data_IF_086315891399
#
_entry.id   IF_086315891399
#
_cell.length_a   1.000
_cell.length_b   1.000
_cell.length_c   1.000
_cell.angle_alpha   90.00
_cell.angle_beta   90.00
_cell.angle_gamma   90.00
#
_symmetry.space_group_name_H-M   'P 1'
#
loop_
_entity.id
_entity.type
_entity.pdbx_description
1 polymer ?
#
# COMPACT_ATOMS: atom_id res chain seq x y z
N UNK A 1 -5.51 21.23 -1.55
CA UNK A 1 -5.04 20.37 -0.43
C UNK A 1 -3.56 21.46 0.18
N UNK A 2 -3.89 21.31 1.41
CA UNK A 2 -2.55 22.72 2.02
C UNK A 2 -2.28 21.18 3.53
N UNK A 3 -2.53 20.20 2.84
CA UNK A 3 -2.13 18.89 4.03
C UNK A 3 -0.34 19.03 4.10
N UNK A 4 0.24 18.66 4.74
CA UNK A 4 1.43 17.79 5.10
C UNK A 4 1.74 16.43 5.92
N UNK A 5 2.47 15.58 5.32
CA UNK A 5 3.00 14.46 6.12
C UNK A 5 4.10 14.71 7.22
N UNK A 6 3.61 15.22 8.57
CA UNK A 6 4.76 15.05 9.32
C UNK A 6 5.42 14.32 9.77
N UNK A 7 4.68 13.21 10.38
CA UNK A 7 5.71 11.96 10.77
C UNK A 7 4.71 10.53 10.22
N UNK A 8 6.49 10.19 10.16
CA UNK A 8 6.37 9.12 9.23
C UNK A 8 7.04 7.84 10.20
N UNK A 9 6.64 6.49 10.86
CA UNK A 9 6.88 5.04 11.24
C UNK A 9 6.38 4.32 10.86
N UNK A 10 7.08 3.24 10.31
CA UNK A 10 7.38 1.70 9.98
C UNK A 10 8.14 1.13 11.35
N UNK A 11 7.27 0.12 11.95
CA UNK A 11 7.62 -0.86 12.77
C UNK A 11 8.21 -2.16 12.66
N UNK A 12 9.93 -2.32 12.98
CA UNK A 12 10.86 -3.20 11.85
C UNK A 12 10.08 -4.63 12.75
N UNK A 13 9.50 -4.45 13.18
CA UNK A 13 9.50 -6.36 13.30
C UNK A 13 8.50 -6.47 12.04
N UNK A 14 8.83 -8.11 11.84
CA UNK A 14 8.16 -8.96 10.91
C UNK A 14 7.58 -10.15 11.72
N UNK A 15 7.67 -10.41 13.14
CA UNK A 15 7.21 -11.54 13.66
C UNK A 15 6.82 -11.35 15.10
N UNK A 16 5.67 -11.15 15.64
CA UNK A 16 5.26 -10.59 17.23
C UNK A 16 4.07 -10.93 17.93
N UNK A 17 4.88 -12.24 18.39
CA UNK A 17 3.56 -13.18 18.88
C UNK A 17 3.35 -13.10 20.22
N UNK A 18 4.21 -11.90 20.85
CA UNK A 18 3.80 -11.73 22.10
C UNK A 18 3.55 -10.12 22.40
N UNK A 19 3.34 -9.70 21.41
CA UNK A 19 3.31 -7.97 20.89
C UNK A 19 1.38 -8.22 20.64
N UNK A 20 0.67 -7.61 22.00
CA UNK A 20 -0.89 -7.34 21.48
C UNK A 20 -1.38 -6.41 20.32
N UNK A 21 -2.00 -6.73 19.40
CA UNK A 21 -2.14 -5.86 18.24
C UNK A 21 -2.38 -4.70 19.19
N UNK A 22 -3.50 -4.04 19.87
CA UNK A 22 -3.38 -2.77 20.23
C UNK A 22 -2.01 -1.92 20.93
N UNK A 23 -1.21 -2.51 21.42
CA UNK A 23 0.21 -2.53 21.48
C UNK A 23 1.09 -1.99 20.23
N UNK A 24 0.90 -2.64 18.88
CA UNK A 24 1.61 -2.38 17.87
C UNK A 24 0.91 -1.21 17.46
N UNK A 25 -0.13 -0.78 17.29
CA UNK A 25 -0.83 0.55 16.93
C UNK A 25 -0.33 1.53 17.75
N UNK A 26 -0.01 1.51 19.00
CA UNK A 26 0.28 2.65 19.58
C UNK A 26 1.77 2.92 19.86
N UNK A 27 2.93 1.70 19.41
CA UNK A 27 4.21 1.51 18.73
C UNK A 27 4.28 1.93 17.57
N UNK A 28 4.05 2.11 16.79
CA UNK A 28 3.36 2.64 15.44
C UNK A 28 3.22 4.22 15.70
N UNK A 29 2.13 5.04 15.94
CA UNK A 29 1.79 5.82 16.98
C UNK A 29 2.53 6.44 17.26
N UNK A 30 3.42 6.05 18.11
CA UNK A 30 4.76 6.62 19.09
C UNK A 30 5.73 6.87 18.46
N UNK A 31 6.08 6.10 17.19
CA UNK A 31 6.91 5.93 16.40
C UNK A 31 6.83 7.41 15.26
N UNK A 32 5.49 7.47 14.59
CA UNK A 32 5.43 8.79 14.15
C UNK A 32 5.33 10.16 15.10
N UNK A 33 5.06 9.98 15.84
CA UNK A 33 4.58 11.16 17.05
C UNK A 33 6.23 11.61 17.06
N UNK A 34 6.90 10.70 17.47
CA UNK A 34 8.83 10.86 17.85
C UNK A 34 9.24 11.37 16.45
N UNK A 35 8.96 11.10 15.60
CA UNK A 35 9.29 11.32 14.12
C UNK A 35 9.12 12.60 13.86
N UNK A 36 7.66 13.32 14.20
CA UNK A 36 7.18 14.62 14.39
C UNK A 36 7.95 15.36 15.17
N UNK A 37 8.31 15.29 16.15
CA UNK A 37 8.96 15.78 17.36
C UNK A 37 7.50 16.41 18.09
N UNK A 38 6.01 15.72 17.75
CA UNK A 38 5.11 15.78 18.53
C UNK A 38 5.05 15.04 19.90
N UNK A 39 3.31 14.94 20.60
CA UNK A 39 3.03 14.04 21.12
C UNK A 39 1.42 13.49 21.31
N UNK A 40 1.30 13.13 22.05
CA UNK A 40 -0.42 12.40 21.65
C UNK A 40 -1.12 13.54 22.09
N UNK A 41 -0.84 14.32 23.30
CA UNK A 41 -1.78 15.60 23.51
C UNK A 41 -2.10 16.27 22.29
N UNK A 42 -1.64 16.68 21.31
CA UNK A 42 -1.39 17.07 19.92
C UNK A 42 -2.04 16.98 19.19
N UNK A 43 -2.70 15.45 19.05
CA UNK A 43 -3.29 14.63 18.12
C UNK A 43 -4.78 15.33 18.33
N UNK A 44 -5.33 15.81 17.31
CA UNK A 44 -6.76 15.94 17.29
C UNK A 44 -7.98 15.02 16.06
N UNK A 45 -7.51 14.78 15.45
CA UNK A 45 -7.86 13.70 14.51
C UNK A 45 -7.34 11.83 14.46
N UNK A 46 -8.35 11.19 14.45
CA UNK A 46 -7.71 9.67 14.17
C UNK A 46 -8.29 8.92 13.27
N UNK A 47 -7.65 8.36 12.17
CA UNK A 47 -7.92 7.28 11.44
C UNK A 47 -7.25 6.21 11.28
N UNK A 48 -8.72 4.97 11.16
CA UNK A 48 -8.37 3.72 11.50
C UNK A 48 -9.33 2.95 10.01
N UNK A 49 -8.79 1.71 10.08
CA UNK A 49 -9.96 0.87 9.59
C UNK A 49 -9.66 -0.49 10.51
N UNK A 50 -10.63 -1.45 9.80
CA UNK A 50 -10.96 -2.88 10.44
C UNK A 50 -9.89 -3.62 11.18
N UNK A 51 -8.59 -3.10 10.90
CA UNK A 51 -7.30 -4.00 11.87
C UNK A 51 -6.99 -3.14 13.53
N UNK A 52 -7.81 -2.30 13.42
CA UNK A 52 -8.16 -1.94 15.29
C UNK A 52 -8.67 -3.59 15.87
N UNK A 53 -8.19 -3.40 17.23
CA UNK A 53 -8.58 -4.62 17.87
C UNK A 53 -10.36 -4.67 18.41
N UNK A 54 -11.12 -5.41 18.25
CA UNK A 54 -12.34 -5.38 18.47
C UNK A 54 -13.48 -4.51 17.67
N UNK A 55 -12.72 -4.53 16.34
CA UNK A 55 -13.52 -4.03 15.16
C UNK A 55 -14.65 -4.76 14.67
N UNK A 56 -15.04 -5.82 15.51
CA UNK A 56 -15.80 -7.17 14.75
C UNK A 56 -16.89 -7.15 15.81
N UNK A 57 -16.28 -6.61 17.20
CA UNK A 57 -17.66 -6.08 18.33
C UNK A 57 -18.54 -5.25 18.27
N UNK A 58 -19.52 -5.31 17.55
CA UNK A 58 -20.67 -3.71 17.38
C UNK A 58 -19.56 -2.22 17.36
N UNK A 59 -18.63 -2.49 16.83
CA UNK A 59 -17.90 -1.09 16.84
C UNK A 59 -17.53 -0.63 17.57
N UNK A 60 -17.20 -1.23 18.71
CA UNK A 60 -16.63 -0.37 19.77
C UNK A 60 -14.92 -0.48 19.72
N UNK A 61 -14.42 -0.99 18.68
CA UNK A 61 -13.00 -1.36 18.67
C UNK A 61 -12.14 0.25 18.03
N UNK A 62 -12.42 1.13 17.06
CA UNK A 62 -12.23 2.61 17.25
C UNK A 62 -11.97 3.57 18.42
N UNK A 63 -13.13 3.08 19.32
CA UNK A 63 -12.98 4.09 20.64
C UNK A 63 -12.71 3.01 21.84
N UNK A 64 -12.25 1.71 21.43
CA UNK A 64 -11.12 1.09 22.59
C UNK A 64 -9.98 1.47 22.38
N UNK A 65 -9.40 1.21 21.14
CA UNK A 65 -7.86 1.80 20.53
C UNK A 65 -7.83 3.58 21.06
N UNK A 66 -8.71 4.08 21.09
CA UNK A 66 -8.46 5.48 21.02
C UNK A 66 -8.14 5.52 22.78
N UNK A 67 -9.05 5.18 23.59
CA UNK A 67 -8.94 4.87 24.98
C UNK A 67 -7.39 4.43 25.37
N UNK A 68 -7.39 3.43 24.84
CA UNK A 68 -6.01 2.80 25.50
C UNK A 68 -4.37 3.50 24.86
N UNK A 69 -4.59 4.73 23.21
CA UNK A 69 -3.44 5.48 23.29
C UNK A 69 -3.61 6.57 24.06
N UNK A 70 -4.90 6.99 24.68
CA UNK A 70 -5.11 8.45 25.54
C UNK A 70 -5.31 9.45 24.50
N UNK A 71 -5.91 9.54 23.67
CA UNK A 71 -6.53 10.30 22.52
C UNK A 71 -7.25 11.13 23.00
N UNK A 72 -7.36 12.21 22.60
CA UNK A 72 -8.44 13.09 22.77
C UNK A 72 -8.58 14.07 21.53
N UNK A 73 -10.12 13.05 20.77
CA UNK A 73 -10.35 13.92 19.56
C UNK A 73 -11.34 14.79 19.24
N UNK A 74 -11.42 15.52 18.08
CA UNK A 74 -12.78 16.20 17.61
C UNK A 74 -13.25 15.42 16.69
N UNK A 75 -12.30 14.56 15.95
CA UNK A 75 -12.35 13.98 14.46
C UNK A 75 -12.32 12.61 14.85
N UNK A 76 -13.18 11.79 14.18
CA UNK A 76 -12.70 10.56 13.61
C UNK A 76 -13.57 9.91 12.78
N UNK A 77 -12.76 9.13 11.60
CA UNK A 77 -13.09 8.60 10.70
C UNK A 77 -12.47 7.10 10.43
N UNK A 78 -13.25 5.80 9.99
CA UNK A 78 -13.09 4.73 9.91
C UNK A 78 -13.58 3.87 8.83
N UNK A 79 -13.01 4.58 7.67
CA UNK A 79 -13.17 4.42 6.82
C UNK A 79 -12.20 2.92 6.31
N UNK A 80 -13.33 1.83 5.78
CA UNK A 80 -12.56 0.61 5.08
C UNK A 80 -13.01 0.53 4.28
N UNK A 81 -11.83 -0.20 3.29
CA UNK A 81 -11.39 -0.39 1.95
C UNK A 81 -10.04 -1.06 1.54
N UNK A 82 -9.86 -2.26 2.73
CA UNK A 82 -9.07 -2.95 2.87
C UNK A 82 -7.17 -2.37 2.60
N UNK A 83 -6.39 -2.62 1.49
CA UNK A 83 -5.13 -2.21 1.22
C UNK A 83 -4.82 -0.97 1.06
N UNK A 84 -6.23 -0.38 0.36
CA UNK A 84 -6.02 0.52 0.10
C UNK A 84 -6.77 2.05 1.50
N UNK A 85 -7.07 1.71 1.91
CA UNK A 85 -7.50 2.44 3.04
C UNK A 85 -6.67 3.52 3.52
N UNK A 86 -5.69 3.15 3.91
CA UNK A 86 -4.65 3.87 4.74
C UNK A 86 -4.15 5.44 3.61
N UNK A 87 -4.08 4.73 2.09
CA UNK A 87 -3.78 6.24 1.06
C UNK A 87 -5.19 6.68 1.34
N UNK A 88 -6.31 6.27 1.30
CA UNK A 88 -7.38 6.81 1.35
C UNK A 88 -7.80 7.86 2.58
N UNK A 89 -7.12 7.11 3.83
CA UNK A 89 -7.17 8.37 4.82
C UNK A 89 -6.35 9.06 5.02
N UNK A 90 -4.87 8.79 4.41
CA UNK A 90 -3.97 10.55 4.20
C UNK A 90 -4.66 11.58 3.08
N UNK A 91 -5.80 10.95 2.03
CA UNK A 91 -6.66 12.28 1.21
C UNK A 91 -7.82 12.63 2.66
N UNK A 92 -8.17 11.57 2.98
CA UNK A 92 -9.90 12.52 4.07
C UNK A 92 -9.14 12.81 5.41
N UNK A 93 -7.39 12.54 5.82
CA UNK A 93 -7.27 13.76 6.69
C UNK A 93 -7.00 15.38 6.05
N UNK A 94 -6.46 14.80 4.76
CA UNK A 94 -6.23 16.41 3.81
C UNK A 94 -7.63 17.10 3.90
N UNK A 95 -8.65 16.67 3.48
CA UNK A 95 -9.97 16.96 3.16
C UNK A 95 -10.32 17.83 4.97
N UNK A 96 -9.94 17.00 5.87
CA UNK A 96 -10.21 17.51 7.13
C UNK A 96 -9.97 18.97 7.50
N UNK A 97 -8.78 18.78 7.02
CA UNK A 97 -8.24 19.36 7.56
C UNK A 97 -8.22 20.65 6.91
N UNK A 98 -8.07 20.49 5.66
CA UNK A 98 -8.77 21.66 4.73
C UNK A 98 -10.16 22.52 5.30
N UNK A 99 -11.00 21.61 5.37
CA UNK A 99 -12.08 22.17 6.07
C UNK A 99 -12.33 22.37 7.43
N UNK A 100 -11.16 22.27 8.23
CA UNK A 100 -11.03 22.92 9.64
C UNK A 100 -11.59 22.12 10.66
N UNK A 101 -11.98 20.88 10.50
CA UNK A 101 -12.30 19.75 11.08
C UNK A 101 -11.34 19.34 12.17
N UNK A 102 -10.06 19.16 11.82
CA UNK A 102 -8.91 19.20 12.51
C UNK A 102 -7.70 19.61 12.46
N UNK A 103 -6.46 19.72 12.94
CA UNK A 103 -4.95 20.30 12.66
C UNK A 103 -4.26 19.06 12.68
N UNK A 104 -4.12 18.04 12.97
CA UNK A 104 -2.97 17.30 13.66
C UNK A 104 -4.32 15.93 13.14
N UNK A 105 -4.22 14.74 12.46
CA UNK A 105 -4.40 13.67 12.12
C UNK A 105 -3.35 12.36 12.23
N UNK A 106 -3.60 11.63 12.64
CA UNK A 106 -3.04 10.12 13.35
C UNK A 106 -3.57 9.30 11.90
N UNK A 107 -3.07 8.66 11.39
CA UNK A 107 -3.18 7.49 10.59
C UNK A 107 -2.96 6.36 11.07
N UNK A 108 -2.76 4.97 11.63
CA UNK A 108 -2.09 3.94 11.87
C UNK A 108 -3.02 2.65 11.15
N UNK A 109 -1.66 1.40 11.33
CA UNK A 109 -2.14 0.20 10.87
C UNK A 109 -1.19 -0.74 11.69
N UNK A 110 -1.77 -1.74 11.97
CA UNK A 110 -1.21 -2.94 12.39
C UNK A 110 -1.40 -4.43 12.14
N UNK A 111 -0.60 -5.54 12.07
CA UNK A 111 -1.59 -6.44 11.56
C UNK A 111 -0.36 -7.63 12.34
N UNK A 112 -1.07 -9.09 12.42
CA UNK A 112 -0.47 -10.45 12.86
C UNK A 112 -0.80 -11.41 11.82
N UNK A 113 -0.68 -11.51 10.67
CA UNK A 113 -1.02 -12.60 10.26
C UNK A 113 -0.41 -13.88 10.32
N UNK A 114 1.36 -13.34 10.32
CA UNK A 114 2.52 -14.42 10.76
C UNK A 114 2.19 -14.97 11.93
N UNK A 115 2.22 -14.22 12.81
CA UNK A 115 1.59 -14.94 14.22
C UNK A 115 0.37 -15.72 14.50
N UNK A 116 -0.52 -15.15 13.78
CA UNK A 116 -1.54 -15.92 13.33
C UNK A 116 -2.01 -17.35 12.50
N UNK A 117 -0.42 -17.09 12.28
CA UNK A 117 0.11 -18.39 11.00
C UNK A 117 -1.01 -18.68 10.06
N UNK A 118 -1.44 -17.38 9.20
CA UNK A 118 -1.93 -17.13 8.01
C UNK A 118 -0.28 -17.22 6.86
N UNK A 119 -0.97 -18.46 6.28
CA UNK A 119 -0.11 -18.37 4.64
C UNK A 119 -0.68 -18.05 3.33
N UNK A 120 0.26 -17.72 2.37
CA UNK A 120 0.29 -17.54 1.52
C UNK A 120 -0.84 -18.44 0.47
N UNK A 121 -1.70 -18.20 -0.24
CA UNK A 121 -2.48 -19.22 -1.00
C UNK A 121 -3.17 -19.76 -0.20
N UNK A 122 -3.60 -19.12 1.27
CA UNK A 122 -4.78 -20.38 2.07
C UNK A 122 -5.74 -19.81 1.34
N UNK A 123 -6.66 -21.03 1.61
CA UNK A 123 -8.38 -20.42 1.10
C UNK A 123 -8.94 -19.10 1.74
N UNK A 124 -9.26 -18.27 1.37
CA UNK A 124 -9.97 -16.91 2.18
C UNK A 124 -11.48 -17.91 2.57
N UNK A 125 -11.54 -18.57 4.07
CA UNK A 125 -12.83 -19.18 4.01
C UNK A 125 -13.73 -18.64 3.79
N UNK A 126 -14.43 -18.85 2.79
CA UNK A 126 -15.52 -18.59 1.94
C UNK A 126 -17.38 -18.45 2.54
N UNK A 127 -16.55 -18.17 3.85
CA UNK A 127 -17.90 -17.47 5.05
C UNK A 127 -18.66 -16.52 4.82
N UNK A 128 -18.10 -15.85 3.33
CA UNK A 128 -18.34 -14.39 3.29
C UNK A 128 -20.10 -14.59 3.04
N UNK A 129 -20.47 -13.60 4.44
CA UNK A 129 -22.13 -13.58 4.31
C UNK A 129 -22.89 -12.05 2.86
N UNK A 130 -21.63 -12.46 2.10
CA UNK A 130 -22.01 -11.61 0.94
C UNK A 130 -23.06 -11.90 -0.32
N UNK A 131 -24.05 -11.49 -0.73
CA UNK A 131 -24.64 -12.05 -1.67
C UNK A 131 -24.29 -13.05 -3.17
N UNK A 132 -22.89 -13.32 -3.13
CA UNK A 132 -21.94 -13.28 -4.41
C UNK A 132 -21.85 -14.91 -3.69
N UNK A 133 -21.61 -15.22 -2.17
CA UNK A 133 -20.51 -16.14 -1.58
C UNK A 133 -21.60 -17.49 -2.01
N UNK A 134 -22.80 -17.43 -2.29
CA UNK A 134 -23.69 -18.68 -2.78
C UNK A 134 -22.76 -19.28 -4.42
N UNK A 135 -22.23 -18.50 -5.08
CA UNK A 135 -21.89 -18.96 -6.43
C UNK A 135 -20.47 -19.24 -5.88
N UNK A 136 -20.11 -17.98 -5.11
CA UNK A 136 -18.25 -18.68 -5.54
C UNK A 136 -17.91 -19.62 -4.51
N UNK A 137 -18.09 -19.51 -3.10
CA UNK A 137 -18.05 -20.51 -2.46
C UNK A 137 -17.82 -22.19 -2.77
N UNK A 138 -18.89 -22.70 -3.67
CA UNK A 138 -18.28 -24.06 -3.97
C UNK A 138 -16.95 -24.50 -4.63
N UNK A 139 -15.90 -23.49 -5.34
CA UNK A 139 -15.46 -23.27 -5.87
C UNK A 139 -13.74 -23.20 -5.19
N UNK A 140 -13.90 -22.98 -3.98
CA UNK A 140 -12.99 -22.99 -2.97
C UNK A 140 -11.85 -21.74 -3.14
N UNK A 141 -12.60 -20.39 -3.82
CA UNK A 141 -11.63 -19.64 -4.26
C UNK A 141 -10.24 -19.05 -3.04
N UNK A 142 -9.18 -19.18 -3.91
CA UNK A 142 -8.38 -18.00 -2.81
C UNK A 142 -8.04 -16.96 -3.28
N UNK A 143 -7.76 -15.95 -2.40
CA UNK A 143 -6.84 -14.64 -2.94
C UNK A 143 -6.00 -14.93 -4.00
N UNK A 144 -4.97 -16.24 -4.04
CA UNK A 144 -4.03 -16.37 -4.97
C UNK A 144 -4.99 -16.68 -6.37
N UNK A 145 -5.57 -17.72 -6.23
CA UNK A 145 -6.58 -17.72 -7.56
C UNK A 145 -7.06 -16.66 -8.88
N UNK A 146 -7.57 -15.97 -7.61
CA UNK A 146 -8.92 -14.52 -8.08
C UNK A 146 -7.40 -13.56 -8.70
N UNK A 147 -6.47 -13.63 -8.15
CA UNK A 147 -5.08 -12.73 -8.62
C UNK A 147 -4.47 -13.18 -10.16
N UNK A 148 -4.36 -14.95 -9.98
CA UNK A 148 -3.91 -15.52 -10.99
C UNK A 148 -5.16 -15.80 -12.33
N UNK A 149 -5.81 -15.80 -11.97
CA UNK A 149 -7.45 -15.68 -13.03
C UNK A 149 -6.70 -13.98 -14.21
N UNK A 150 -6.41 -13.03 -13.17
CA UNK A 150 -6.05 -12.02 -13.65
C UNK A 150 -4.92 -11.79 -14.66
N UNK A 151 -4.10 -12.79 -14.07
CA UNK A 151 -3.06 -12.94 -15.13
C UNK A 151 -2.97 -13.46 -16.09
N UNK A 152 -3.42 -14.89 -15.69
CA UNK A 152 -3.76 -15.72 -17.21
C UNK A 152 -5.29 -15.04 -17.85
N UNK A 153 -5.63 -13.83 -17.56
CA UNK A 153 -5.97 -13.29 -18.56
C UNK A 153 -5.99 -12.07 -19.38
N UNK A 154 -4.14 -11.61 -18.50
CA UNK A 154 -3.77 -10.23 -18.74
C UNK A 154 -2.34 -10.90 -20.22
N UNK A 155 -2.39 -12.06 -19.54
CA UNK A 155 -1.26 -13.13 -20.51
C UNK A 155 -2.27 -13.08 -21.98
N UNK A 156 -3.18 -13.71 -22.03
CA UNK A 156 -3.77 -14.52 -23.12
C UNK A 156 -4.21 -13.08 -24.39
N UNK A 157 -4.83 -12.24 -23.71
CA UNK A 157 -5.14 -10.57 -24.55
C UNK A 157 -3.58 -10.31 -24.90
N UNK A 158 -2.91 -10.09 -23.89
CA UNK A 158 -1.61 -8.85 -24.35
C UNK A 158 -0.10 -9.87 -24.26
N UNK A 159 -0.50 -11.30 -24.11
CA UNK A 159 1.10 -11.93 -24.85
C UNK A 159 2.10 -11.72 -23.75
N UNK A 160 1.44 -11.13 -22.71
CA UNK A 160 2.60 -10.86 -21.07
C UNK A 160 3.17 -12.50 -20.97
N UNK A 161 4.29 -12.39 -20.27
CA UNK A 161 4.81 -13.77 -19.96
C UNK A 161 5.02 -13.69 -18.14
N UNK A 162 5.33 -14.39 -17.90
CA UNK A 162 6.26 -15.12 -16.50
C UNK A 162 7.18 -14.24 -16.13
N UNK A 163 8.07 -14.72 -17.21
CA UNK A 163 9.75 -13.62 -17.44
C UNK A 163 9.38 -11.59 -17.10
N UNK A 164 8.04 -11.49 -17.66
CA UNK A 164 8.07 -10.26 -17.34
C UNK A 164 7.32 -10.05 -16.08
N UNK A 165 6.50 -10.55 -15.25
CA UNK A 165 6.54 -10.60 -14.25
C UNK A 165 7.35 -11.02 -13.23
N UNK A 166 8.10 -11.97 -13.71
CA UNK A 166 9.18 -12.18 -12.02
C UNK A 166 10.25 -10.32 -12.05
N UNK A 167 10.30 -9.77 -13.46
CA UNK A 167 11.14 -8.64 -13.32
C UNK A 167 10.66 -7.58 -12.20
N UNK A 168 9.13 -8.06 -12.24
CA UNK A 168 9.08 -7.09 -10.95
C UNK A 168 9.20 -7.44 -9.17
N UNK A 169 9.50 -8.60 -9.27
CA UNK A 169 10.15 -9.54 -8.15
C UNK A 169 11.51 -9.11 -7.97
N UNK A 170 12.42 -9.43 -9.41
CA UNK A 170 13.43 -9.51 -9.14
C UNK A 170 14.06 -7.58 -8.44
N UNK A 171 13.13 -6.76 -9.20
CA UNK A 171 13.40 -5.26 -8.99
C UNK A 171 13.54 -5.15 -7.12
N UNK A 172 12.25 -5.28 -6.83
CA UNK A 172 11.81 -5.86 -5.41
C UNK A 172 13.32 -6.02 -4.67
N UNK A 173 13.51 -7.29 -4.88
CA UNK A 173 14.81 -7.76 -4.26
C UNK A 173 16.07 -7.33 -4.57
N UNK A 174 16.58 -6.67 -5.73
CA UNK A 174 17.45 -5.70 -5.72
C UNK A 174 17.11 -4.54 -4.60
N UNK A 175 16.25 -4.06 -4.42
CA UNK A 175 15.80 -2.76 -3.35
C UNK A 175 15.93 -3.63 -1.74
N UNK A 176 15.10 -4.35 -1.49
CA UNK A 176 14.80 -5.56 -0.26
C UNK A 176 16.40 -5.30 0.53
N UNK A 177 17.94 -6.04 -0.54
CA UNK A 177 18.87 -6.14 0.02
C UNK A 177 19.21 -4.68 1.26
N UNK A 178 19.03 -3.63 1.10
CA UNK A 178 19.17 -2.59 1.95
C UNK A 178 18.36 -1.98 2.66
N UNK A 179 17.16 -2.95 3.20
CA UNK A 179 16.66 -2.94 3.96
C UNK A 179 16.55 -4.03 5.12
N UNK A 180 16.91 -3.42 6.68
CA UNK A 180 17.46 -4.61 7.38
C UNK A 180 16.58 -5.36 7.77
N UNK A 181 15.16 -4.78 7.75
CA UNK A 181 14.09 -5.02 8.37
C UNK A 181 13.20 -5.70 7.24
N UNK A 182 13.28 -5.65 5.73
CA UNK A 182 13.62 -6.59 4.77
C UNK A 182 12.74 -8.51 5.45
N UNK A 183 11.75 -8.98 4.91
CA UNK A 183 11.52 -10.43 5.39
C UNK A 183 12.56 -10.94 4.19
N UNK A 184 12.59 -11.28 2.92
CA UNK A 184 13.50 -11.36 2.04
C UNK A 184 14.37 -10.35 1.87
N UNK A 185 15.74 -10.75 1.81
CA UNK A 185 16.68 -9.80 1.28
C UNK A 185 17.98 -10.17 0.25
N UNK A 186 17.39 -11.47 0.00
CA UNK A 186 18.32 -12.51 -0.81
C UNK A 186 17.91 -11.55 -2.70
N UNK A 187 19.00 -11.00 -3.43
CA UNK A 187 18.81 -10.71 -5.10
C UNK A 187 18.21 -11.77 -4.99
N UNK A 188 17.23 -12.26 -6.29
CA UNK A 188 17.04 -13.07 -7.22
C UNK A 188 16.73 -12.76 -8.28
N UNK A 189 17.27 -14.09 -9.43
CA UNK A 189 16.85 -13.70 -10.78
C UNK A 189 15.40 -13.70 -11.39
N UNK A 190 15.13 -13.85 -12.64
CA UNK A 190 13.66 -14.26 -13.26
C UNK A 190 13.87 -15.55 -13.12
N UNK A 191 14.69 -16.66 -13.28
CA UNK A 191 15.02 -18.30 -13.49
C UNK A 191 14.54 -19.20 -12.18
N UNK A 192 15.33 -17.95 -11.01
CA UNK A 192 14.90 -18.63 -9.72
C UNK A 192 13.13 -18.53 -9.07
N UNK A 193 12.80 -16.87 -9.78
CA UNK A 193 10.88 -16.78 -9.70
C UNK A 193 10.49 -17.75 -9.97
N UNK A 194 10.80 -18.13 -11.50
CA UNK A 194 10.24 -19.26 -12.35
C UNK A 194 10.18 -20.55 -11.74
N UNK A 195 11.34 -20.94 -11.08
CA UNK A 195 11.69 -22.41 -11.04
C UNK A 195 11.22 -22.04 -9.21
N UNK A 196 10.18 -21.24 -8.53
CA UNK A 196 10.26 -21.28 -7.30
C UNK A 196 8.46 -22.32 -7.48
N UNK A 197 8.25 -22.68 -6.34
CA UNK A 197 6.81 -23.42 -6.02
C UNK A 197 5.85 -22.59 -6.69
N UNK A 198 4.88 -22.86 -7.44
CA UNK A 198 3.53 -22.62 -8.11
C UNK A 198 2.46 -22.63 -7.20
N UNK A 199 2.04 -21.72 -6.87
CA UNK A 199 0.58 -20.98 -6.04
C UNK A 199 -0.26 -21.66 -6.39
N UNK A 200 -0.62 -20.96 -7.57
CA UNK A 200 -1.75 -20.41 -8.88
C UNK A 200 -1.61 -20.50 -10.36
N UNK A 201 -1.73 -21.24 -10.98
CA UNK A 201 -1.31 -21.07 -12.28
C UNK A 201 -2.29 -19.56 -12.96
N UNK A 202 -1.01 -18.55 -13.21
CA UNK A 202 0.45 -18.88 -13.64
C UNK A 202 1.41 -18.04 -12.65
N UNK A 203 0.84 -17.93 -11.29
CA UNK A 203 1.75 -17.34 -10.33
C UNK A 203 2.36 -18.53 -9.12
N UNK A 204 3.72 -18.24 -9.30
CA UNK A 204 4.45 -18.66 -8.48
C UNK A 204 4.86 -18.02 -7.15
N UNK A 205 5.23 -18.77 -5.97
CA UNK A 205 5.38 -18.13 -4.94
C UNK A 205 6.51 -16.71 -4.34
N UNK A 206 7.48 -16.68 -5.34
CA UNK A 206 8.34 -15.44 -5.38
C UNK A 206 6.96 -14.54 -6.19
N UNK A 207 6.26 -14.70 -7.22
CA UNK A 207 5.17 -14.02 -7.14
C UNK A 207 4.20 -12.80 -6.66
N UNK A 208 4.09 -13.76 -5.29
CA UNK A 208 3.19 -13.19 -4.13
C UNK A 208 4.13 -12.78 -2.93
N UNK A 209 3.55 -11.75 -2.67
CA UNK A 209 3.86 -10.98 -1.33
C UNK A 209 4.07 -11.79 -0.07
N UNK A 210 4.99 -11.25 0.96
CA UNK A 210 5.36 -12.26 1.91
C UNK A 210 3.86 -11.96 3.15
N UNK A 211 3.97 -12.74 3.92
CA UNK A 211 3.31 -12.64 5.22
C UNK A 211 3.91 -12.07 6.52
N UNK A 212 3.90 -10.83 6.99
CA UNK A 212 4.66 -10.76 8.16
C UNK A 212 3.53 -9.87 9.12
N UNK A 213 3.94 -9.89 10.48
CA UNK A 213 3.36 -9.07 11.40
C UNK A 213 3.95 -7.47 11.17
N UNK A 214 3.52 -6.93 11.96
CA UNK A 214 4.64 -5.47 11.83
C UNK A 214 3.05 -4.26 11.67
N UNK A 215 3.67 -2.73 11.16
CA UNK A 215 2.52 -1.77 11.15
C UNK A 215 3.44 -0.67 10.82
N UNK A 216 2.74 0.54 10.69
CA UNK A 216 3.23 1.59 10.43
C UNK A 216 2.44 2.92 11.05
N UNK A 217 2.75 4.25 11.33
CA UNK A 217 1.40 5.44 11.17
C UNK A 217 2.34 6.66 10.25
N UNK A 218 1.30 7.10 9.66
CA UNK A 218 1.68 8.60 9.42
C UNK A 218 0.81 9.72 9.91
N UNK A 219 1.49 10.95 10.14
CA UNK A 219 0.70 12.25 11.06
C UNK A 219 0.33 13.14 9.66
N UNK A 220 -0.50 12.83 9.39
CA UNK A 220 -0.92 14.22 8.66
C UNK A 220 -1.44 15.71 9.43
N UNK A 221 -0.72 17.21 8.85
CA UNK A 221 -0.82 17.97 9.67
C UNK A 221 -1.46 19.66 8.75
N UNK A 222 -1.85 20.32 9.10
CA UNK A 222 -1.34 21.91 8.71
C UNK A 222 -0.70 21.98 8.58
N UNK A 223 -0.28 23.33 7.50
CA UNK A 223 0.96 23.95 6.89
C UNK A 223 1.78 24.79 8.39
N UNK A 224 1.11 25.18 9.16
CA UNK A 224 1.20 26.11 10.48
C UNK A 224 1.96 24.87 11.37
N UNK A 225 1.67 23.19 11.42
CA UNK A 225 2.42 22.62 12.29
C UNK A 225 3.00 22.47 11.47
N UNK A 226 2.98 21.53 10.14
CA UNK A 226 4.14 21.18 9.31
C UNK A 226 5.50 22.12 9.49
N UNK A 227 5.73 23.05 9.28
CA UNK A 227 6.66 24.19 9.71
C UNK A 227 7.14 24.14 10.80
N UNK A 228 6.33 23.96 11.90
CA UNK A 228 7.03 23.73 13.00
C UNK A 228 7.55 22.58 13.76
N UNK A 229 7.39 21.84 12.63
CA UNK A 229 8.15 20.18 12.86
C UNK A 229 9.46 20.26 12.56
N UNK A 230 9.92 21.15 11.79
CA UNK A 230 11.57 21.03 11.32
C UNK A 230 11.54 20.08 11.00
N UNK A 231 10.64 19.53 9.69
CA UNK A 231 11.08 18.13 8.91
C UNK A 231 11.20 18.48 7.74
N UNK A 232 11.89 18.03 6.66
CA UNK A 232 11.82 18.56 5.32
C UNK A 232 9.99 18.36 4.78
N UNK A 233 9.10 19.04 4.35
CA UNK A 233 7.62 19.37 4.26
C UNK A 233 7.28 18.44 3.21
N UNK A 234 6.76 17.69 3.16
CA UNK A 234 5.94 16.31 2.55
C UNK A 234 4.24 16.92 1.92
N UNK A 235 4.29 17.43 1.31
CA UNK A 235 2.74 17.78 0.71
C UNK A 235 1.76 16.89 0.45
N UNK A 236 0.66 16.90 1.12
CA UNK A 236 -0.43 15.48 0.30
C UNK A 236 -1.11 16.70 -1.06
N UNK A 237 -0.31 16.30 -2.55
CA UNK A 237 -0.50 17.30 -3.25
C UNK A 237 -2.10 17.38 -4.31
N UNK A 238 -2.42 16.18 -4.31
CA UNK A 238 -3.43 15.12 -5.08
C UNK A 238 -3.59 14.06 -4.29
N UNK A 239 -4.93 13.68 -4.31
CA UNK A 239 -5.73 12.25 -3.82
C UNK A 239 -6.39 11.83 -5.10
N UNK A 240 -6.92 10.68 -5.19
CA UNK A 240 -7.59 10.13 -5.92
C UNK A 240 -8.17 8.75 -5.35
N UNK A 241 -9.85 8.27 -5.26
CA UNK A 241 -10.14 6.83 -5.20
C UNK A 241 -11.29 6.52 -5.99
N UNK A 242 -11.20 5.59 -6.17
CA UNK A 242 -12.73 4.71 -7.25
C UNK A 242 -12.80 3.36 -6.58
N UNK A 243 -13.70 2.84 -7.04
CA UNK A 243 -14.40 1.26 -6.54
C UNK A 243 -14.81 0.66 -7.89
N UNK A 244 -14.07 -0.27 -8.60
CA UNK A 244 -14.22 -1.03 -9.22
C UNK A 244 -15.82 -1.94 -9.69
N UNK A 245 -16.50 -1.53 -10.26
CA UNK A 245 -17.71 -2.12 -10.92
C UNK A 245 -17.72 -3.42 -10.88
N UNK A 246 -19.02 -4.20 -10.97
CA UNK A 246 -18.76 -5.87 -11.77
C UNK A 246 -19.58 -5.64 -12.93
N UNK A 247 -19.83 -4.14 -13.42
CA UNK A 247 -20.60 -4.12 -15.10
C UNK A 247 -21.59 -4.98 -15.09
N UNK A 248 -22.39 -5.34 -13.98
CA UNK A 248 -23.24 -5.84 -14.19
C UNK A 248 -23.06 -7.77 -14.70
N UNK A 249 -21.80 -8.02 -14.21
CA UNK A 249 -21.36 -9.59 -14.39
C UNK A 249 -20.39 -9.40 -15.37
N UNK A 250 -19.85 -8.42 -15.94
CA UNK A 250 -18.96 -8.26 -17.49
C UNK A 250 -17.34 -8.05 -16.66
N UNK A 251 -16.78 -8.82 -15.96
CA UNK A 251 -15.72 -8.30 -15.17
C UNK A 251 -15.01 -8.37 -15.89
N UNK A 252 -14.08 -7.34 -16.17
CA UNK A 252 -12.77 -7.34 -17.19
C UNK A 252 -11.79 -7.49 -15.76
N UNK A 253 -10.94 -8.28 -15.86
CA UNK A 253 -9.96 -8.95 -15.01
C UNK A 253 -8.30 -7.95 -15.74
N UNK A 254 -8.38 -6.95 -16.68
CA UNK A 254 -7.14 -6.42 -16.98
C UNK A 254 -6.75 -5.76 -16.69
N UNK A 255 -7.62 -4.75 -16.10
CA UNK A 255 -7.40 -3.48 -15.96
C UNK A 255 -7.71 -3.65 -13.84
N UNK A 256 -7.72 -2.44 -12.87
CA UNK A 256 -8.23 -2.48 -11.53
C UNK A 256 -8.78 -0.51 -11.11
N UNK A 257 -9.04 -0.48 -10.37
CA UNK A 257 -9.45 0.56 -10.18
C UNK A 257 -8.54 1.86 -10.31
N UNK A 258 -7.58 1.61 -9.92
CA UNK A 258 -6.48 2.69 -10.63
C UNK A 258 -6.75 3.30 -12.28
N UNK A 259 -7.69 2.84 -12.60
CA UNK A 259 -7.60 3.98 -14.14
C UNK A 259 -8.82 4.77 -13.54
N UNK A 260 -9.02 4.74 -12.54
CA UNK A 260 -10.54 6.38 -12.22
C UNK A 260 -9.02 7.05 -11.03
N UNK A 261 -8.86 5.85 -10.32
CA UNK A 261 -8.03 7.17 -8.81
C UNK A 261 -6.84 7.51 -9.59
N UNK A 262 -6.24 7.31 -10.48
CA UNK A 262 -5.31 7.44 -10.91
C UNK A 262 -5.10 9.15 -11.44
N UNK A 263 -6.27 8.92 -12.77
CA UNK A 263 -6.45 10.15 -13.35
C UNK A 263 -6.87 11.38 -12.47
N UNK A 264 -7.89 11.02 -11.05
CA UNK A 264 -8.90 11.79 -10.31
C UNK A 264 -7.22 12.59 -9.83
N UNK A 265 -6.08 11.74 -8.93
CA UNK A 265 -4.82 11.99 -8.32
C UNK A 265 -4.11 12.86 -8.84
N UNK A 266 -3.84 13.05 -10.56
CA UNK A 266 -2.72 13.52 -11.19
C UNK A 266 -3.37 14.48 -11.72
N UNK A 267 -5.03 14.95 -12.23
CA UNK A 267 -5.66 16.34 -12.14
C UNK A 267 -5.78 17.30 -10.96
N UNK A 268 -5.94 16.51 -9.61
CA UNK A 268 -5.64 17.49 -8.57
C UNK A 268 -4.29 18.05 -8.37
N UNK A 269 -3.30 16.85 -8.23
CA UNK A 269 -2.08 17.39 -8.17
C UNK A 269 -1.50 18.37 -9.73
N UNK A 270 -2.26 19.04 -10.57
CA UNK A 270 -2.13 19.39 -12.13
C UNK A 270 -0.76 18.60 -12.49
N UNK A 271 -0.23 17.64 -12.39
CA UNK A 271 0.65 17.08 -13.33
C UNK A 271 0.45 15.51 -13.81
N UNK A 272 1.19 15.05 -14.21
CA UNK A 272 0.95 13.82 -15.32
C UNK A 272 1.82 12.69 -15.15
N UNK A 273 1.82 10.99 -15.12
CA UNK A 273 2.49 9.97 -14.92
C UNK A 273 4.26 10.53 -15.31
N UNK A 274 4.75 11.04 -16.22
CA UNK A 274 5.71 11.35 -16.89
C UNK A 274 6.44 12.19 -15.56
N UNK A 275 5.76 13.03 -14.80
CA UNK A 275 6.60 13.65 -13.67
C UNK A 275 7.17 12.94 -12.30
N UNK A 276 6.85 11.99 -12.18
CA UNK A 276 7.14 10.82 -11.20
C UNK A 276 7.88 10.92 -11.35
N UNK A 277 8.91 10.81 -10.02
CA UNK A 277 10.36 10.27 -10.14
C UNK A 277 10.39 9.22 -9.21
N UNK A 278 9.43 8.51 -8.10
CA UNK A 278 9.52 7.08 -7.57
C UNK A 278 8.01 6.71 -7.41
N UNK A 279 7.68 5.75 -7.53
CA UNK A 279 6.41 4.95 -7.66
C UNK A 279 6.58 4.17 -6.37
N UNK A 280 5.47 4.13 -5.53
CA UNK A 280 5.42 3.10 -4.12
C UNK A 280 3.64 2.33 -4.75
N UNK A 281 3.81 1.06 -5.27
CA UNK A 281 2.78 0.87 -5.94
C UNK A 281 2.68 -0.76 -5.09
N UNK A 282 1.18 -0.73 -4.84
CA UNK A 282 0.66 -2.10 -3.80
C UNK A 282 1.54 -3.41 -4.83
N UNK A 283 1.82 -4.26 -3.89
CA UNK A 283 2.43 -4.91 -4.31
C UNK A 283 1.87 -6.90 -3.92
N UNK A 284 0.49 -6.94 -3.68
CA UNK A 284 0.60 -8.68 -3.32
C UNK A 284 1.04 -9.61 -4.21
N UNK A 285 1.02 -9.12 -5.20
CA UNK A 285 1.45 -9.85 -6.51
C UNK A 285 2.17 -8.98 -7.71
N UNK A 286 2.74 -9.75 -8.24
CA UNK A 286 3.64 -9.18 -9.47
C UNK A 286 2.64 -9.00 -10.21
N UNK A 287 1.55 -9.62 -10.76
CA UNK A 287 0.29 -8.76 -11.87
C UNK A 287 -0.29 -7.76 -11.00
N UNK A 288 -0.42 -7.38 -10.20
CA UNK A 288 -0.98 -6.02 -9.24
C UNK A 288 -0.44 -5.15 -9.41
N UNK A 289 1.09 -5.57 -9.44
CA UNK A 289 1.65 -4.16 -10.01
C UNK A 289 1.74 -3.74 -11.07
N UNK A 290 2.00 -4.91 -12.56
CA UNK A 290 2.05 -5.09 -13.67
C UNK A 290 0.53 -4.07 -14.34
N UNK A 291 -0.34 -4.50 -14.09
CA UNK A 291 -1.92 -4.07 -14.22
C UNK A 291 -1.89 -2.43 -13.66
N UNK A 292 -1.78 -2.14 -12.64
CA UNK A 292 -1.97 -0.88 -12.24
C UNK A 292 -0.96 0.03 -12.70
N UNK A 293 0.13 -0.18 -13.09
CA UNK A 293 1.23 0.28 -13.83
C UNK A 293 0.59 1.15 -14.85
N UNK A 294 -0.14 0.06 -15.97
CA UNK A 294 -0.61 0.79 -17.11
C UNK A 294 -1.78 1.35 -16.72
N UNK A 295 -3.05 0.65 -15.64
CA UNK A 295 -4.20 1.97 -15.29
C UNK A 295 -3.59 3.32 -14.45
N UNK A 296 -2.17 3.37 -14.21
CA UNK A 296 -2.01 4.52 -13.38
C UNK A 296 -1.31 5.59 -14.54
N UNK A 297 -0.96 5.30 -16.16
CA UNK A 297 -0.92 5.73 -16.84
C UNK A 297 0.82 5.73 -17.05
N UNK A 298 1.17 4.95 -16.39
CA UNK A 298 2.99 5.15 -16.91
C UNK A 298 3.39 4.16 -18.21
N UNK A 299 2.87 3.20 -18.73
CA UNK A 299 2.55 2.54 -20.13
C UNK A 299 1.26 2.23 -20.67
N UNK A 300 0.78 2.15 -21.65
CA UNK A 300 -0.67 1.84 -22.45
C UNK A 300 -1.03 0.64 -22.03
N UNK A 301 -1.93 0.20 -21.57
CA UNK A 301 -2.41 -1.25 -21.55
C UNK A 301 -2.07 -2.05 -22.70
N UNK A 302 -1.52 -3.38 -21.75
CA UNK A 302 -1.27 -4.59 -22.33
C UNK A 302 0.30 -4.42 -22.95
N UNK A 303 1.12 -2.80 -22.42
CA UNK A 303 2.71 -3.15 -22.30
C UNK A 303 3.43 -2.95 -20.97
N UNK A 304 2.99 -3.20 -20.44
CA UNK A 304 3.26 -3.38 -19.15
C UNK A 304 4.14 -4.73 -18.75
N UNK A 305 4.17 -5.69 -19.08
CA UNK A 305 5.06 -6.46 -19.31
C UNK A 305 6.62 -6.49 -20.25
N UNK A 306 6.43 -5.43 -21.31
CA UNK A 306 7.64 -5.20 -21.84
C UNK A 306 8.09 -3.75 -20.77
N UNK A 307 6.97 -3.01 -20.24
CA UNK A 307 7.35 -1.78 -19.25
C UNK A 307 8.79 -2.06 -18.03
N UNK A 308 8.24 -3.20 -17.19
CA UNK A 308 8.81 -3.45 -16.07
C UNK A 308 9.64 -4.43 -16.45
N UNK A 309 10.23 -5.16 -17.95
CA UNK A 309 11.27 -6.10 -17.83
C UNK A 309 12.58 -5.03 -18.29
N UNK A 310 13.76 -6.13 -17.86
CA UNK A 310 14.83 -5.37 -18.21
C UNK A 310 15.28 -4.62 -17.24
N UNK A 311 14.88 -5.31 -16.17
CA UNK A 311 15.48 -3.82 -14.98
C UNK A 311 14.94 -2.26 -14.59
N UNK A 312 13.40 -2.19 -15.56
CA UNK A 312 13.25 -1.06 -15.53
C UNK A 312 12.53 -0.46 -14.43
N UNK A 313 12.37 -0.98 -13.53
CA UNK A 313 11.99 -0.75 -12.16
C UNK A 313 12.93 -0.74 -11.18
N UNK A 314 13.69 -0.68 -11.40
CA UNK A 314 15.54 -0.95 -10.69
C UNK A 314 15.39 0.77 -10.21
N UNK A 315 15.92 0.99 -8.85
CA UNK A 315 16.56 2.26 -8.64
C UNK A 315 18.16 2.58 -9.22
N UNK A 316 18.49 3.35 -9.74
CA UNK A 316 19.30 3.83 -10.40
C UNK A 316 19.94 3.07 -11.85
N UNK A 317 19.14 2.29 -12.25
CA UNK A 317 19.23 1.38 -13.52
C UNK A 317 17.68 1.72 -14.58
N UNK A 318 17.06 1.47 -14.14
CA UNK A 318 16.02 1.88 -14.87
C UNK A 318 15.16 3.31 -14.53
N UNK A 319 14.08 3.49 -15.29
CA UNK A 319 13.65 4.30 -15.32
C UNK A 319 12.57 5.18 -14.47
N UNK A 320 11.72 4.27 -14.02
CA UNK A 320 10.67 4.20 -12.82
C UNK A 320 11.06 3.39 -11.23
N UNK A 321 11.73 4.28 -10.97
CA UNK A 321 12.18 3.40 -9.42
C UNK A 321 11.26 3.12 -8.63
N UNK A 322 10.89 2.00 -7.96
CA UNK A 322 9.31 1.58 -7.32
C UNK A 322 9.90 0.73 -6.62
N UNK A 323 8.79 0.71 -5.19
CA UNK A 323 9.28 -0.15 -3.69
C UNK A 323 10.60 -0.65 -3.75
N UNK A 324 11.66 1.19 -2.72
CA UNK A 324 12.57 0.65 -2.67
C UNK A 324 13.29 0.31 -1.57
N UNK A 325 11.95 0.35 -0.36
CA UNK A 325 11.75 -0.98 0.78
C UNK A 325 12.04 -2.13 0.32
N UNK A 326 11.95 -2.36 -0.50
CA UNK A 326 11.39 -4.37 -1.19
C UNK A 326 9.86 -4.39 -1.15
N UNK A 327 9.10 -3.58 -0.88
CA UNK A 327 7.67 -3.40 -0.73
C UNK A 327 7.31 -4.82 -0.18
N UNK A 328 5.91 -5.06 -1.01
CA UNK A 328 4.85 -6.12 -0.33
C UNK A 328 5.42 -7.69 -0.58
N UNK A 329 6.75 -7.30 -1.76
CA UNK A 329 7.19 -8.46 -2.26
C UNK A 329 8.31 -9.07 -1.46
N UNK A 330 8.55 -8.56 -0.63
CA UNK A 330 10.04 -8.31 0.09
C UNK A 330 10.01 -7.62 1.63
N UNK A 331 9.49 -6.85 1.82
CA UNK A 331 9.56 -6.25 3.24
C UNK A 331 8.46 -6.90 4.12
N UNK A 332 7.52 -6.12 3.68
CA UNK A 332 6.22 -6.63 4.60
C UNK A 332 4.78 -6.40 3.84
N UNK A 333 4.41 -7.00 4.46
CA UNK A 333 2.81 -7.50 4.04
C UNK A 333 1.54 -7.71 5.20
N UNK A 334 1.96 -6.82 6.34
CA UNK A 334 1.03 -7.27 7.57
C UNK A 334 -0.74 -6.77 7.55
N UNK A 335 -1.36 -8.37 7.02
CA UNK A 335 -2.56 -8.48 7.12
C UNK A 335 -2.92 -7.82 5.14
N UNK A 336 -3.84 -8.33 4.97
CA UNK A 336 -4.35 -7.18 3.53
C UNK A 336 -4.27 -5.37 3.21
N UNK A 337 -3.25 -4.87 4.41
CA UNK A 337 -3.18 -3.31 4.15
C UNK A 337 -2.22 -3.24 4.11
N UNK A 338 -1.39 -3.40 2.92
CA UNK A 338 0.02 -2.60 2.46
C UNK A 338 0.46 -1.58 1.81
N UNK A 339 -0.69 -0.89 1.72
CA UNK A 339 -1.44 0.54 1.57
C UNK A 339 -0.16 1.29 2.50
N UNK A 340 -0.28 1.42 3.66
CA UNK A 340 0.53 1.76 4.42
C UNK A 340 1.79 2.69 4.63
N UNK A 341 2.80 1.07 3.92
CA UNK A 341 4.16 0.80 3.45
C UNK A 341 4.38 1.84 2.39
N UNK A 342 3.36 1.62 1.52
CA UNK A 342 3.76 2.62 0.21
C UNK A 342 3.49 3.86 0.42
N UNK A 343 3.06 4.47 1.79
CA UNK A 343 3.25 5.56 2.17
C UNK A 343 4.16 6.39 2.71
N UNK A 344 4.59 5.13 3.76
CA UNK A 344 6.02 5.30 4.08
C UNK A 344 8.04 5.32 3.59
N UNK A 345 7.59 4.74 2.72
CA UNK A 345 8.55 4.40 1.54
C UNK A 345 8.62 5.90 0.56
N UNK A 346 7.39 6.19 -0.09
CA UNK A 346 7.23 7.44 -0.77
C UNK A 346 7.49 9.12 0.63
N UNK A 347 7.31 8.50 0.95
CA UNK A 347 7.74 10.01 2.45
C UNK A 347 9.30 9.95 2.75
N UNK A 348 9.82 8.78 2.97
CA UNK A 348 11.47 8.55 3.05
C UNK A 348 11.78 8.99 1.61
N UNK A 349 11.32 8.62 0.63
CA UNK A 349 12.19 9.05 -0.84
C UNK A 349 12.23 10.86 -0.75
N UNK A 350 11.04 10.96 -0.98
CA UNK A 350 10.54 12.67 -0.76
C UNK A 350 11.06 13.47 0.13
N UNK A 351 11.27 13.00 1.50
CA UNK A 351 12.48 13.45 2.26
C UNK A 351 14.08 13.66 2.09
N UNK A 352 14.27 12.05 1.23
CA UNK A 352 15.83 12.01 1.03
C UNK A 352 16.06 11.26 2.03
N UNK A 353 15.36 10.81 2.97
CA UNK A 353 15.89 9.72 3.75
C UNK A 353 15.79 8.07 3.23
N UNK A 354 15.38 7.87 2.28
CA UNK A 354 15.30 6.07 1.90
C UNK A 354 17.08 5.84 1.88
N UNK A 355 17.26 4.27 2.10
CA UNK A 355 18.71 4.00 1.75
C UNK A 355 19.54 4.62 0.89
N UNK A 356 20.67 5.00 1.33
CA UNK A 356 21.02 5.67 -0.19
C UNK A 356 21.54 4.93 -0.93
N UNK A 357 21.54 4.10 -1.35
CA UNK A 357 21.79 2.85 -2.21
C UNK A 357 20.63 2.79 -3.66
N UNK A 358 19.71 3.25 -2.87
CA UNK A 358 18.00 3.58 -2.99
C UNK A 358 17.30 4.50 -3.28
N UNK A 359 17.85 5.86 -2.42
CA UNK A 359 17.82 7.02 -2.60
C UNK A 359 17.45 7.45 -4.32
N UNK A 360 16.23 7.60 -4.56
CA UNK A 360 15.70 8.60 -6.13
C UNK A 360 16.74 10.05 -5.81
N UNK A 361 17.82 10.47 -7.40
CA UNK A 361 17.85 11.90 -6.98
C UNK A 361 16.81 12.56 -6.61
N UNK A 362 16.93 13.73 -6.26
CA UNK A 362 16.10 14.48 -6.52
C UNK A 362 14.57 14.29 -7.00
N UNK A 363 14.21 13.38 -5.54
CA UNK A 363 13.14 13.08 -5.70
C UNK A 363 12.02 13.91 -4.69
N UNK A 364 11.60 14.91 -5.97
CA UNK A 364 10.60 16.09 -5.39
C UNK A 364 8.71 15.62 -5.60
N UNK A 365 8.91 14.75 -6.37
CA UNK A 365 7.64 14.64 -7.27
C UNK A 365 7.36 12.65 -6.37
N UNK A 366 6.54 12.30 -5.94
CA UNK A 366 6.41 10.83 -5.73
C UNK A 366 4.99 10.27 -5.54
N UNK A 367 4.76 8.86 -6.02
CA UNK A 367 2.89 8.75 -6.31
C UNK A 367 3.03 7.78 -4.92
N UNK A 368 2.36 7.01 -4.61
CA UNK A 368 1.55 6.12 -3.34
C UNK A 368 0.69 6.05 -3.79
N UNK A 369 0.53 4.40 -3.95
CA UNK A 369 -0.85 3.84 -4.49
C UNK A 369 -1.10 2.13 -3.77
N UNK A 370 -2.51 2.09 -3.55
CA UNK A 370 -3.14 0.93 -2.62
C UNK A 370 -4.65 0.50 -3.35
N UNK A 371 -4.37 -0.54 -3.51
CA UNK A 371 -5.27 -1.90 -3.59
C UNK A 371 -5.79 -2.40 -2.50
N UNK A 372 -7.50 -2.56 -2.51
CA UNK A 372 -8.10 -3.35 -1.48
C UNK A 372 -9.20 -4.15 -2.32
N UNK A 373 -9.22 -5.27 -1.43
CA UNK A 373 -10.15 -6.70 -2.27
C UNK A 373 -9.62 -7.53 -3.10
N UNK A 374 -10.83 -7.66 -4.31
CA UNK A 374 -9.54 -8.85 -5.23
C UNK A 374 -10.03 -7.90 -6.54
N UNK A 375 -8.86 -8.02 -7.13
CA UNK A 375 -8.24 -6.92 -8.30
C UNK A 375 -9.36 -7.10 -9.62
N UNK A 376 -10.01 -8.42 -9.90
CA UNK A 376 -11.14 -8.66 -10.46
C UNK A 376 -12.10 -7.78 -10.44
N UNK A 377 -12.61 -7.88 -9.11
CA UNK A 377 -14.32 -7.37 -8.64
C UNK A 377 -13.71 -6.67 -6.86
N UNK A 378 -15.38 -6.37 -6.71
CA UNK A 378 -14.88 -6.04 -5.24
C UNK A 378 -13.80 -5.23 -4.42
N UNK A 379 -13.69 -4.28 -5.56
CA UNK A 379 -12.03 -3.71 -5.38
C UNK A 379 -11.67 -1.99 -5.18
N UNK A 380 -11.71 -1.58 -3.96
CA UNK A 380 -10.95 -0.30 -3.94
C UNK A 380 -9.58 0.44 -4.20
N UNK A 381 -9.45 1.20 -4.85
CA UNK A 381 -8.29 2.31 -5.44
C UNK A 381 -8.11 3.36 -4.92
N UNK A 382 -6.73 3.18 -4.33
CA UNK A 382 -6.79 4.96 -3.51
C UNK A 382 -4.79 5.90 -4.02
N UNK A 383 -5.17 6.51 -4.55
CA UNK A 383 -3.74 6.98 -5.30
C UNK A 383 -3.65 8.57 -4.60
N UNK A 384 -2.31 8.74 -3.96
CA UNK A 384 -2.34 9.91 -3.16
C UNK A 384 -0.62 10.51 -4.22
N UNK A 385 -0.54 12.10 -4.75
CA UNK A 385 0.61 12.19 -5.16
C UNK A 385 1.43 13.23 -3.82
N UNK A 386 2.37 12.92 -3.58
CA UNK A 386 3.41 13.49 -2.66
C UNK A 386 4.08 14.48 -2.94
N UNK A 387 4.49 15.70 -2.87
CA UNK A 387 5.39 16.64 -3.01
C UNK A 387 6.38 17.24 -1.95
N UNK A 388 7.37 17.71 -2.47
CA UNK A 388 8.77 17.99 -1.69
C UNK A 388 8.43 19.62 -1.85
N UNK A 389 8.50 20.56 -0.77
CA UNK A 389 8.06 21.71 -0.82
C UNK A 389 9.44 22.55 0.21
#
# INVERSE_FOLDING_TARGET
MTAYIVGAFEHPTRLAPDIPLARLHAECARGALADAGLTRNDIDAYFCAGDVPGWDMAGVGPFSIIDYMGLKLRYLDTTESWGSSYINHVAHAADAIDAGRCDIALVTLAGRPRSEKIATGTAARAQGSGPESVFEAPYGPTVANMYAMCAARHMHEFGTTSEQLAWIKVAASHHAQWNPHAMLRDVVTVEQVLDSPMIADPLHRLDCCVISDGGGAVIVANERVARACGRPLVAVRGAGFATKHLDGGRVDLTFSGAAWSGPRAFAAAGVTPADIKYASIYDSFTITVLIQLEDLGFCEKGRGGAFVADGNLISGVGRLPFNTDGGGLCNNHPSNRGGMTKLLEAVRQVRGEAHPKVQVPNCDLAIAHGTGGQLGSRHGSATVILERR
#
